data_IF_181237417662
#
_entry.id   IF_181237417662
#
_cell.length_a   1.000
_cell.length_b   1.000
_cell.length_c   1.000
_cell.angle_alpha   90.00
_cell.angle_beta   90.00
_cell.angle_gamma   90.00
#
_symmetry.space_group_name_H-M   'P 1'
#
loop_
_entity.id
_entity.type
_entity.pdbx_description
1 polymer ?
#
# COMPACT_ATOMS: atom_id res chain seq x y z
N UNK A 1 -4.76 -10.38 30.46
CA UNK A 1 -4.00 -11.65 30.05
C UNK A 1 -5.48 -11.96 28.92
N UNK A 2 -5.83 -11.39 27.45
CA UNK A 2 -6.62 -11.70 26.86
C UNK A 2 -5.97 -12.41 26.05
N UNK A 3 -6.74 -13.94 26.13
CA UNK A 3 -6.07 -15.27 25.10
C UNK A 3 -5.23 -14.37 23.58
N UNK A 4 -4.44 -14.57 23.15
CA UNK A 4 -3.87 -14.26 21.37
C UNK A 4 -4.80 -15.15 21.10
N UNK A 5 -5.96 -14.48 19.90
CA UNK A 5 -6.74 -15.29 19.31
C UNK A 5 -5.13 -16.03 17.82
N UNK A 6 -5.52 -16.57 17.65
CA UNK A 6 -5.25 -17.43 16.28
C UNK A 6 -5.51 -16.54 15.37
N UNK A 7 -3.96 -16.19 14.66
CA UNK A 7 -4.14 -15.72 13.76
C UNK A 7 -5.01 -15.55 12.37
N UNK A 8 -5.23 -17.14 12.24
CA UNK A 8 -6.16 -16.87 11.39
C UNK A 8 -7.59 -16.75 11.63
N UNK A 9 -8.26 -17.16 13.09
CA UNK A 9 -9.52 -16.71 13.37
C UNK A 9 -9.71 -14.73 13.51
N UNK A 10 -8.63 -14.30 13.83
CA UNK A 10 -8.40 -13.36 13.97
C UNK A 10 -8.80 -12.55 12.29
N UNK A 11 -8.13 -13.04 11.52
CA UNK A 11 -8.41 -12.75 10.21
C UNK A 11 -9.91 -12.73 9.61
N UNK A 12 -10.17 -13.91 10.36
CA UNK A 12 -11.86 -14.47 10.13
C UNK A 12 -12.73 -13.46 10.64
N UNK A 13 -12.31 -12.64 11.59
CA UNK A 13 -13.14 -12.03 12.66
C UNK A 13 -13.10 -10.56 11.39
N UNK A 14 -11.89 -10.11 11.16
CA UNK A 14 -11.74 -8.82 10.49
C UNK A 14 -12.36 -9.06 8.93
N UNK A 15 -12.79 -9.91 8.33
CA UNK A 15 -12.80 -10.29 7.03
C UNK A 15 -14.57 -10.34 7.16
N UNK A 16 -15.32 -10.91 8.32
CA UNK A 16 -16.49 -10.80 8.57
C UNK A 16 -16.97 -9.48 9.10
N UNK A 17 -16.61 -8.44 9.49
CA UNK A 17 -16.36 -7.51 10.16
C UNK A 17 -16.27 -6.17 8.77
N UNK A 18 -15.97 -6.80 8.38
CA UNK A 18 -15.50 -5.68 6.87
C UNK A 18 -17.05 -6.31 5.45
N UNK A 19 -17.29 -7.68 5.84
CA UNK A 19 -18.02 -7.67 5.08
C UNK A 19 -19.75 -7.35 5.55
N UNK A 20 -19.69 -6.90 6.89
CA UNK A 20 -20.97 -6.37 7.03
C UNK A 20 -20.52 -4.76 6.75
N UNK A 21 -19.61 -4.30 7.33
CA UNK A 21 -19.49 -2.86 6.75
C UNK A 21 -19.70 -2.79 5.30
N UNK A 22 -19.29 -3.47 4.17
CA UNK A 22 -19.55 -3.12 3.57
C UNK A 22 -20.09 -2.42 2.37
N UNK A 23 -21.76 -3.08 2.55
CA UNK A 23 -22.31 -2.08 1.97
C UNK A 23 -22.78 -0.33 2.53
N UNK A 24 -22.35 -0.07 3.72
CA UNK A 24 -22.15 1.55 4.33
C UNK A 24 -20.75 1.88 3.39
N UNK A 25 -19.39 1.41 3.36
CA UNK A 25 -18.78 1.86 2.91
C UNK A 25 -19.07 2.59 1.52
N UNK A 26 -19.52 1.17 0.63
CA UNK A 26 -19.68 1.24 -0.69
C UNK A 26 -21.34 2.82 -0.83
N UNK A 27 -21.97 3.12 0.28
CA UNK A 27 -22.97 3.96 0.22
C UNK A 27 -22.15 5.49 0.22
N UNK A 28 -21.04 5.14 0.96
CA UNK A 28 -20.32 6.76 1.91
C UNK A 28 -19.61 7.01 0.62
N UNK A 29 -19.04 5.87 -0.69
CA UNK A 29 -18.20 6.34 -1.03
C UNK A 29 -18.15 7.17 -1.83
N UNK A 30 -19.82 7.83 -2.63
CA UNK A 30 -19.68 9.06 -3.55
C UNK A 30 -19.71 10.20 -2.87
N UNK A 31 -19.97 10.41 -1.77
CA UNK A 31 -19.80 11.51 -0.70
C UNK A 31 -18.76 12.06 -0.14
N UNK A 32 -17.91 10.72 0.14
CA UNK A 32 -16.32 10.66 0.39
C UNK A 32 -15.38 11.25 -0.80
N UNK A 33 -15.47 10.37 -2.24
CA UNK A 33 -15.21 11.30 -3.49
C UNK A 33 -15.29 12.65 -3.42
N UNK A 34 -16.87 13.27 -3.30
CA UNK A 34 -16.92 14.72 -3.50
C UNK A 34 -16.47 15.48 -2.30
N UNK A 35 -16.47 14.72 -1.02
CA UNK A 35 -15.19 15.59 0.36
C UNK A 35 -13.71 15.61 -0.02
N UNK A 36 -13.32 14.87 -1.29
CA UNK A 36 -11.56 14.21 -1.08
C UNK A 36 -11.15 13.85 0.10
N UNK A 37 -12.12 13.29 1.01
CA UNK A 37 -11.44 12.74 2.19
C UNK A 37 -12.79 12.17 2.70
N UNK A 38 -12.37 10.79 3.47
CA UNK A 38 -13.19 9.74 4.59
C UNK A 38 -13.71 10.78 5.40
N UNK A 39 -14.99 10.63 5.95
CA UNK A 39 -15.63 11.01 6.92
C UNK A 39 -14.93 10.26 8.40
N UNK A 40 -14.77 11.02 9.41
CA UNK A 40 -13.99 10.55 10.71
C UNK A 40 -15.12 9.12 11.51
N UNK A 41 -16.34 8.96 11.23
CA UNK A 41 -17.21 8.19 11.28
C UNK A 41 -16.35 6.72 10.14
N UNK A 42 -16.02 7.21 9.45
CA UNK A 42 -16.14 6.07 8.74
C UNK A 42 -14.75 5.26 9.06
N UNK A 43 -13.57 6.58 9.45
CA UNK A 43 -12.33 6.27 9.59
C UNK A 43 -12.60 5.20 10.88
N UNK A 44 -13.68 5.60 11.95
CA UNK A 44 -13.74 4.75 13.37
C UNK A 44 -14.49 3.38 12.61
N UNK A 45 -15.29 3.17 11.70
CA UNK A 45 -15.94 1.86 11.52
C UNK A 45 -14.80 0.96 10.82
N UNK A 46 -13.69 1.49 10.03
CA UNK A 46 -12.44 1.01 9.69
C UNK A 46 -11.75 0.55 10.83
N UNK A 47 -11.59 1.22 11.80
CA UNK A 47 -10.84 1.09 12.99
C UNK A 47 -11.55 -0.46 13.97
N UNK A 48 -12.70 0.20 14.04
CA UNK A 48 -13.75 -0.68 14.58
C UNK A 48 -13.83 -2.21 14.16
N UNK A 49 -13.54 -2.25 12.39
CA UNK A 49 -13.39 -3.49 11.93
C UNK A 49 -12.18 -4.67 12.35
N UNK A 50 -10.76 -3.35 12.45
CA UNK A 50 -9.65 -3.85 12.55
C UNK A 50 -8.67 -3.79 11.91
N UNK A 51 -8.79 -2.94 10.41
CA UNK A 51 -7.95 -2.98 9.37
C UNK A 51 -6.55 -2.16 9.93
N UNK A 52 -6.51 -1.43 10.81
CA UNK A 52 -5.37 -0.38 11.40
C UNK A 52 -4.47 -0.97 11.78
N UNK A 53 -4.56 -2.10 12.71
CA UNK A 53 -4.39 -3.00 13.56
C UNK A 53 -3.44 -4.20 12.71
N UNK A 54 -3.71 -4.57 11.14
CA UNK A 54 -3.53 -5.75 11.05
C UNK A 54 -2.35 -6.38 10.56
N UNK A 55 -1.07 -5.38 10.42
CA UNK A 55 0.46 -5.19 10.60
C UNK A 55 1.01 -4.38 11.56
N UNK A 56 0.40 -4.69 12.71
CA UNK A 56 0.69 -3.76 13.87
C UNK A 56 1.53 -4.84 15.28
N UNK A 57 2.39 -4.49 15.76
CA UNK A 57 3.09 -5.83 16.83
C UNK A 57 2.43 -6.15 18.05
N UNK A 58 2.18 -7.32 17.95
CA UNK A 58 1.48 -8.44 18.54
C UNK A 58 1.47 -7.70 20.35
N UNK A 59 2.74 -7.40 20.70
CA UNK A 59 3.05 -7.24 22.21
C UNK A 59 2.77 -5.92 22.35
N UNK A 60 2.07 -5.64 21.60
CA UNK A 60 1.33 -3.62 21.81
C UNK A 60 -0.27 -3.87 21.29
N UNK A 61 -0.75 -5.23 21.03
CA UNK A 61 -2.02 -5.13 21.35
C UNK A 61 -2.62 -5.58 19.35
N UNK A 62 -1.93 -5.32 18.88
CA UNK A 62 -1.57 -5.35 17.15
C UNK A 62 -2.14 -6.97 16.78
N UNK A 63 -2.47 -7.33 15.64
CA UNK A 63 -2.67 -8.32 14.90
C UNK A 63 -1.79 -9.06 14.68
N UNK A 64 -0.40 -8.01 14.11
CA UNK A 64 0.54 -8.95 13.44
C UNK A 64 0.79 -10.21 12.36
N UNK A 65 -0.60 -9.92 11.74
CA UNK A 65 -0.94 -10.69 10.54
C UNK A 65 0.22 -11.22 9.33
N UNK A 66 -0.15 -12.58 9.22
CA UNK A 66 0.83 -12.54 7.97
C UNK A 66 1.15 -11.90 6.73
N UNK A 67 1.70 -11.39 5.85
CA UNK A 67 1.61 -10.63 4.72
C UNK A 67 0.55 -11.36 3.89
N UNK A 68 0.52 -12.17 3.70
CA UNK A 68 -0.67 -13.09 2.98
C UNK A 68 -1.99 -12.95 3.41
N UNK A 69 -1.99 -12.61 4.47
CA UNK A 69 -3.05 -12.39 5.82
C UNK A 69 -3.78 -10.73 5.48
N UNK A 70 -2.64 -10.55 5.35
CA UNK A 70 -2.46 -8.61 5.39
C UNK A 70 -3.26 -8.23 3.46
N UNK A 71 -2.63 -9.10 2.55
CA UNK A 71 -2.73 -8.77 1.34
C UNK A 71 -4.55 -9.13 0.98
N UNK A 72 -4.95 -10.31 2.05
CA UNK A 72 -6.58 -10.81 1.36
C UNK A 72 -7.48 -9.36 2.41
N UNK A 73 -6.79 -9.24 3.92
CA UNK A 73 -7.53 -7.28 3.91
C UNK A 73 -7.79 -6.41 3.30
N UNK A 74 -6.44 -6.34 2.91
CA UNK A 74 -6.62 -5.22 1.92
C UNK A 74 -7.24 -5.18 0.46
N UNK A 75 -7.39 -6.37 0.13
CA UNK A 75 -8.33 -6.59 -1.14
C UNK A 75 -9.94 -6.89 -0.54
N UNK A 76 -9.97 -6.88 0.12
CA UNK A 76 -11.58 -7.12 0.89
C UNK A 76 -12.16 -5.77 1.15
N UNK A 77 -11.25 -4.90 2.06
CA UNK A 77 -11.38 -3.59 1.87
C UNK A 77 -12.06 -2.90 0.72
N UNK A 78 -10.54 -3.26 -0.37
CA UNK A 78 -10.53 -2.41 -1.81
C UNK A 78 -11.37 -2.55 -2.84
N UNK A 79 -12.34 -4.00 -2.14
CA UNK A 79 -13.83 -4.69 -3.13
C UNK A 79 -14.69 -3.50 -2.74
N UNK A 80 -15.12 -3.11 -1.67
CA UNK A 80 -16.27 -2.17 -1.44
C UNK A 80 -15.58 -0.85 -1.54
N UNK A 81 -14.41 0.12 -1.46
CA UNK A 81 -14.05 1.06 -1.73
C UNK A 81 -12.08 1.55 -1.95
N UNK A 82 -11.96 1.90 -2.82
CA UNK A 82 -10.53 1.61 -3.25
C UNK A 82 -9.70 2.94 -2.70
N UNK A 83 -10.51 3.76 -2.38
CA UNK A 83 -9.76 4.68 -1.37
C UNK A 83 -9.43 4.42 0.44
N UNK A 84 -10.61 3.62 0.37
CA UNK A 84 -10.36 2.93 1.96
C UNK A 84 -9.41 1.78 2.06
N UNK A 85 -9.03 1.36 0.64
CA UNK A 85 -8.08 -0.09 0.67
C UNK A 85 -6.69 0.66 1.12
N UNK A 86 -6.92 2.00 0.21
CA UNK A 86 -5.39 2.98 -0.32
C UNK A 86 -5.24 3.16 1.82
N UNK A 87 -5.81 3.63 2.11
CA UNK A 87 -6.12 4.18 3.58
C UNK A 87 -5.20 2.94 4.34
N UNK A 88 -6.03 1.89 3.94
CA UNK A 88 -5.67 0.25 5.05
C UNK A 88 -4.13 -0.06 4.41
N UNK A 89 -3.55 0.02 3.23
CA UNK A 89 -2.65 -0.02 3.27
C UNK A 89 -1.34 0.96 3.35
N UNK A 90 -1.87 2.28 3.38
CA UNK A 90 -0.67 2.94 3.70
C UNK A 90 -0.42 2.99 5.18
N UNK A 91 -1.54 2.75 6.13
CA UNK A 91 -1.39 2.32 7.37
C UNK A 91 -0.73 1.38 7.90
N UNK A 92 -0.93 0.06 7.31
CA UNK A 92 -0.17 -0.92 7.80
C UNK A 92 1.47 -0.75 6.61
N UNK A 93 1.34 -0.20 6.23
CA UNK A 93 2.93 -0.02 5.02
C UNK A 93 4.18 1.27 6.34
N UNK A 94 3.56 2.37 6.67
CA UNK A 94 4.10 3.08 7.48
C UNK A 94 4.08 2.96 9.09
N UNK A 95 2.99 2.10 9.42
CA UNK A 95 3.38 1.41 11.11
C UNK A 95 4.69 0.45 10.66
N UNK A 96 4.37 -0.20 9.99
CA UNK A 96 6.31 -1.55 9.86
C UNK A 96 7.44 -0.33 9.51
N UNK A 97 7.15 0.76 8.75
CA UNK A 97 8.70 1.51 8.59
C UNK A 97 8.58 2.52 10.22
N UNK A 98 7.81 2.99 10.95
CA UNK A 98 8.01 3.19 12.09
C UNK A 98 8.54 2.03 13.17
N UNK A 99 8.25 0.90 12.68
CA UNK A 99 8.32 -0.57 13.89
C UNK A 99 10.42 -0.29 13.24
N UNK A 100 10.50 -0.07 12.33
CA UNK A 100 11.69 -0.33 12.06
C UNK A 100 12.74 0.94 12.62
N UNK A 101 12.49 1.88 13.34
CA UNK A 101 13.30 2.90 14.19
C UNK A 101 13.40 2.63 15.12
N UNK A 102 12.49 1.11 15.87
CA UNK A 102 13.44 0.74 17.26
C UNK A 102 12.45 0.85 18.01
N UNK A 103 12.69 0.43 19.17
CA UNK A 103 11.96 0.35 20.29
C UNK A 103 11.18 1.52 20.78
N UNK A 104 11.60 2.87 21.05
CA UNK A 104 11.44 3.86 21.87
C UNK A 104 10.28 4.49 20.67
N UNK A 105 10.31 4.68 19.54
CA UNK A 105 9.35 4.84 18.73
C UNK A 105 7.94 4.12 18.58
N UNK A 106 8.28 2.83 18.56
CA UNK A 106 7.34 1.51 18.51
C UNK A 106 6.62 2.02 19.99
N UNK A 107 6.94 2.22 20.88
CA UNK A 107 6.14 2.60 22.22
C UNK A 107 5.57 3.92 22.16
N UNK A 108 6.17 4.84 21.30
CA UNK A 108 5.53 6.45 21.39
C UNK A 108 4.35 6.41 20.30
N UNK A 109 4.26 4.98 19.30
CA UNK A 109 3.33 5.00 18.27
C UNK A 109 1.87 3.97 18.73
N UNK A 110 2.63 3.01 19.96
CA UNK A 110 1.72 1.78 19.78
C UNK A 110 1.10 2.15 21.34
N UNK A 111 2.00 2.27 22.08
CA UNK A 111 1.01 2.17 23.50
C UNK A 111 0.30 2.97 23.84
N UNK A 112 -0.17 4.65 23.38
CA UNK A 112 -1.33 5.03 23.36
C UNK A 112 -2.78 4.52 22.65
N UNK A 113 -3.89 4.62 23.31
CA UNK A 113 -5.00 4.25 22.69
C UNK A 113 -5.26 5.23 21.67
N UNK A 114 -5.04 4.95 20.37
CA UNK A 114 -5.86 5.93 18.82
C UNK A 114 -6.73 5.35 18.43
N UNK A 115 -7.45 6.14 17.68
CA UNK A 115 -8.40 5.11 16.63
C UNK A 115 -8.19 6.02 15.15
N UNK A 116 -8.26 5.31 14.19
CA UNK A 116 -7.58 4.93 13.43
C UNK A 116 -6.03 5.01 12.57
N UNK A 117 -6.11 5.20 11.65
CA UNK A 117 -4.13 4.71 11.16
C UNK A 117 -3.83 5.86 12.21
N UNK A 118 -2.08 4.77 13.02
CA UNK A 118 -0.85 5.73 13.47
C UNK A 118 -0.14 6.50 12.95
N UNK A 119 0.01 6.07 11.93
CA UNK A 119 1.21 6.68 11.33
C UNK A 119 0.81 6.82 9.88
N UNK A 120 0.97 8.20 9.10
CA UNK A 120 0.62 8.29 8.30
C UNK A 120 2.19 8.19 6.96
N UNK A 121 1.21 8.30 5.58
CA UNK A 121 2.60 8.22 5.00
C UNK A 121 2.92 9.64 4.06
N UNK A 122 3.71 9.84 3.45
CA UNK A 122 3.91 11.16 2.70
C UNK A 122 5.08 10.48 1.33
N UNK A 123 4.65 11.18 0.40
CA UNK A 123 6.01 11.71 -0.96
C UNK A 123 7.55 11.23 -0.96
N UNK A 124 7.98 10.17 -0.44
CA UNK A 124 9.23 9.78 -0.29
C UNK A 124 10.17 9.66 -1.71
N UNK A 125 10.10 9.23 -2.62
CA UNK A 125 11.00 9.37 -3.80
C UNK A 125 10.74 9.84 -5.14
N UNK A 126 11.25 10.13 -6.16
CA UNK A 126 12.57 11.23 -6.16
C UNK A 126 11.98 12.58 -6.02
N UNK A 127 10.65 13.05 -5.67
CA UNK A 127 10.04 14.11 -5.25
C UNK A 127 9.93 14.39 -4.21
N UNK A 128 10.36 14.27 -3.09
CA UNK A 128 10.70 14.45 -2.07
C UNK A 128 12.03 16.06 -1.75
N UNK A 129 10.69 17.09 -1.34
CA UNK A 129 11.44 18.45 -1.32
C UNK A 129 11.61 18.51 0.02
N UNK A 130 11.85 17.38 1.19
CA UNK A 130 12.43 17.52 2.40
C UNK A 130 13.97 17.35 2.39
N UNK A 131 14.35 17.90 2.71
CA UNK A 131 16.03 17.81 3.67
C UNK A 131 16.12 17.32 4.74
N UNK A 132 17.38 16.73 4.91
CA UNK A 132 17.57 16.35 6.55
C UNK A 132 19.57 17.03 6.49
N UNK A 133 19.77 17.07 7.62
CA UNK A 133 21.07 17.04 8.24
C UNK A 133 21.51 16.71 9.26
N UNK A 134 22.43 16.41 9.61
CA UNK A 134 22.82 15.90 10.85
C UNK A 134 22.94 17.03 12.21
N UNK A 135 22.42 16.45 12.82
CA UNK A 135 22.40 17.68 14.38
C UNK A 135 22.73 16.92 15.31
N UNK A 136 23.58 17.08 16.89
CA UNK A 136 23.99 16.72 18.20
C UNK A 136 22.05 15.80 18.45
N UNK A 137 22.34 14.48 18.36
CA UNK A 137 20.97 13.51 18.62
C UNK A 137 20.04 13.47 17.91
N UNK A 138 20.19 13.88 16.50
CA UNK A 138 19.30 13.26 15.67
C UNK A 138 19.98 14.21 14.31
N UNK A 139 18.69 14.64 13.96
CA UNK A 139 18.33 15.11 12.49
C UNK A 139 17.66 16.51 12.56
N UNK A 140 17.90 17.58 11.81
CA UNK A 140 17.50 19.28 11.56
C UNK A 140 16.44 18.65 10.17
N UNK A 141 15.18 18.57 9.84
CA UNK A 141 14.52 18.39 8.84
C UNK A 141 14.30 20.15 8.21
N UNK A 142 13.96 20.29 7.31
CA UNK A 142 13.80 21.38 6.39
C UNK A 142 12.88 21.25 5.05
N UNK A 143 12.62 22.53 4.14
CA UNK A 143 11.62 21.69 3.33
C UNK A 143 10.20 21.78 3.17
N UNK A 144 9.83 20.76 2.27
CA UNK A 144 8.10 20.67 1.72
C UNK A 144 8.02 21.43 0.78
N UNK A 145 6.74 21.59 0.60
CA UNK A 145 5.32 20.60 1.07
C UNK A 145 6.10 19.04 0.75
N UNK A 146 5.50 18.27 1.57
CA UNK A 146 5.62 16.58 1.42
C UNK A 146 4.12 16.64 0.41
N UNK A 147 4.11 16.28 -0.49
CA UNK A 147 2.88 15.71 -1.31
C UNK A 147 2.04 14.31 -1.08
N UNK A 148 1.24 14.22 -1.39
CA UNK A 148 0.75 13.04 -1.44
C UNK A 148 0.56 12.43 0.58
N UNK A 149 0.55 13.30 1.36
CA UNK A 149 0.17 12.80 2.59
C UNK A 149 -1.03 11.84 3.06
N UNK A 150 -1.02 10.69 1.97
CA UNK A 150 -2.49 9.99 3.05
C UNK A 150 -2.27 9.52 4.50
N UNK A 151 -3.45 9.63 4.70
CA UNK A 151 -3.58 9.33 6.43
C UNK A 151 -3.51 10.53 7.07
N UNK A 152 -2.72 11.68 6.96
CA UNK A 152 -1.98 12.53 7.43
C UNK A 152 -3.24 13.16 8.50
N UNK A 153 -4.47 13.43 7.92
CA UNK A 153 -5.52 14.00 8.05
C UNK A 153 -6.38 12.99 9.46
N UNK A 154 -5.42 12.02 9.88
CA UNK A 154 -6.43 11.06 11.00
C UNK A 154 -4.97 11.01 11.72
N UNK A 155 -3.95 10.60 11.30
CA UNK A 155 -2.74 9.91 12.07
C UNK A 155 -2.08 10.86 13.22
N UNK A 156 -1.76 10.66 14.41
CA UNK A 156 -0.98 11.45 14.97
C UNK A 156 0.57 11.77 14.73
N UNK A 157 0.89 10.36 13.88
CA UNK A 157 2.46 10.69 13.24
C UNK A 157 2.23 10.71 11.99
N UNK A 158 3.31 11.14 10.93
CA UNK A 158 3.94 10.93 9.65
C UNK A 158 5.10 11.23 9.52
N UNK A 159 5.31 9.70 8.67
CA UNK A 159 6.42 9.31 7.83
C UNK A 159 6.73 10.78 7.05
N UNK A 160 7.75 11.02 6.92
CA UNK A 160 8.38 12.00 5.82
C UNK A 160 9.50 12.21 5.26
N UNK A 161 9.60 11.84 4.18
CA UNK A 161 10.88 11.46 3.54
C UNK A 161 11.79 12.93 3.78
N UNK A 162 13.19 12.74 3.87
CA UNK A 162 13.92 13.90 3.32
C UNK A 162 14.81 13.12 2.81
N UNK A 163 16.25 13.67 2.00
CA UNK A 163 16.99 14.05 1.28
C UNK A 163 17.76 14.18 2.04
N UNK A 164 19.13 13.42 2.05
CA UNK A 164 20.38 13.92 2.86
C UNK A 164 21.29 13.39 2.38
N UNK A 165 21.91 14.78 2.33
CA UNK A 165 23.39 14.94 1.05
C UNK A 165 24.65 14.38 1.24
N UNK A 166 25.18 13.18 1.04
CA UNK A 166 27.00 13.07 2.00
C UNK A 166 27.61 12.88 0.67
N UNK A 167 28.64 13.68 0.99
CA UNK A 167 29.73 13.81 -0.09
C UNK A 167 29.28 13.64 -1.74
N UNK A 168 29.54 12.92 -2.09
CA UNK A 168 29.30 12.39 -3.57
C UNK A 168 27.79 11.62 -3.77
N UNK A 169 27.52 11.38 -2.77
CA UNK A 169 25.85 10.77 -2.98
C UNK A 169 24.55 11.57 -2.17
N UNK A 170 23.67 10.71 -2.06
CA UNK A 170 22.81 11.15 -1.44
C UNK A 170 21.50 10.00 -0.77
N UNK A 171 21.18 10.07 0.27
CA UNK A 171 19.97 8.75 0.65
C UNK A 171 18.74 9.22 1.32
N UNK A 172 17.66 8.36 1.31
CA UNK A 172 16.58 9.21 1.85
C UNK A 172 16.50 8.49 3.10
N UNK A 173 16.09 9.83 3.88
CA UNK A 173 15.78 9.73 5.32
C UNK A 173 14.47 9.36 5.91
N UNK A 174 14.00 8.71 6.49
CA UNK A 174 12.28 8.39 6.30
C UNK A 174 12.53 9.00 8.15
N UNK A 175 11.62 10.04 8.17
CA UNK A 175 11.73 10.83 10.13
C UNK A 175 10.03 10.53 10.14
N UNK A 176 9.61 10.18 11.45
CA UNK A 176 8.51 10.12 12.03
C UNK A 176 8.31 11.84 13.10
N UNK A 177 7.27 12.52 12.03
CA UNK A 177 6.94 13.53 12.94
C UNK A 177 5.57 13.85 13.53
N UNK A 178 5.77 13.96 15.30
CA UNK A 178 4.13 14.48 15.41
C UNK A 178 3.03 15.25 14.19
N UNK A 179 1.80 15.04 15.00
CA UNK A 179 0.90 15.67 13.94
C UNK A 179 0.84 17.25 14.47
N UNK A 180 1.15 17.55 15.78
CA UNK A 180 0.88 18.97 16.22
C UNK A 180 2.74 19.87 15.46
N UNK A 181 3.28 19.22 14.95
CA UNK A 181 4.56 20.16 14.27
C UNK A 181 4.72 20.32 13.15
N UNK A 182 3.13 19.74 12.33
CA UNK A 182 3.03 19.62 11.19
C UNK A 182 1.51 20.60 10.97
N UNK A 183 1.26 21.20 9.29
CA UNK A 183 0.04 21.91 9.00
C UNK A 183 -0.19 21.32 7.86
N UNK A 184 -1.73 20.92 7.20
CA UNK A 184 -1.91 20.25 6.27
C UNK A 184 -2.79 21.57 5.38
N UNK A 185 -2.26 21.09 4.23
CA UNK A 185 -3.13 22.25 3.24
C UNK A 185 -4.35 21.26 2.65
N UNK A 186 -5.30 22.41 2.39
CA UNK A 186 -6.02 21.94 1.28
C UNK A 186 -6.14 21.98 -0.37
N UNK A 187 -5.60 20.53 -0.60
CA UNK A 187 -4.79 20.93 -1.72
C UNK A 187 -5.07 19.49 -2.66
N UNK A 188 -6.24 18.88 -2.17
CA UNK A 188 -6.21 17.42 -2.64
C UNK A 188 -7.46 17.19 -3.80
N UNK A 189 -7.19 17.91 -5.30
CA UNK A 189 -8.29 17.89 -6.17
C UNK A 189 -7.66 16.86 -6.88
N UNK A 190 -7.79 15.79 -7.13
CA UNK A 190 -7.57 14.46 -7.85
C UNK A 190 -8.44 13.62 -8.84
N UNK A 191 -8.37 13.35 -9.99
CA UNK A 191 -9.48 12.35 -10.43
C UNK A 191 -9.64 10.73 -10.00
N UNK A 192 -8.85 10.32 -9.11
CA UNK A 192 -8.98 9.27 -8.98
C UNK A 192 -8.66 9.25 -7.15
N UNK A 193 -8.58 7.88 -6.16
CA UNK A 193 -8.32 7.87 -4.77
C UNK A 193 -8.97 9.15 -3.99
N UNK A 194 -10.05 9.90 -4.33
CA UNK A 194 -9.83 11.37 -4.19
C UNK A 194 -10.24 11.18 -2.47
N UNK A 195 -10.88 9.99 -1.78
CA UNK A 195 -11.79 10.14 -0.22
C UNK A 195 -10.08 9.42 0.50
N UNK A 196 -9.13 9.66 -0.25
CA UNK A 196 -7.97 9.55 0.18
C UNK A 196 -7.67 10.91 1.62
N UNK A 197 -7.83 11.89 0.81
CA UNK A 197 -7.04 13.00 1.34
C UNK A 197 -5.97 13.21 1.48
N UNK A 198 -5.10 13.01 0.72
CA UNK A 198 -3.38 12.64 0.70
C UNK A 198 -3.16 14.00 0.33
N UNK A 199 -3.17 14.66 1.23
CA UNK A 199 -3.10 16.08 1.28
C UNK A 199 -1.86 16.25 1.55
N UNK A 200 -0.91 17.88 0.95
CA UNK A 200 0.27 18.16 0.85
C UNK A 200 0.71 18.71 2.41
N UNK A 201 1.95 18.66 3.24
CA UNK A 201 2.17 19.01 4.21
C UNK A 201 3.58 19.49 4.34
N UNK A 202 3.30 20.47 5.72
CA UNK A 202 4.30 21.79 5.45
C UNK A 202 4.76 21.48 7.02
N UNK A 203 5.97 21.85 7.77
CA UNK A 203 6.18 21.84 8.96
C UNK A 203 5.99 23.15 9.27
N UNK A 204 5.18 23.39 11.01
CA UNK A 204 4.79 25.12 10.98
C UNK A 204 5.88 25.76 11.32
N UNK A 205 7.59 25.66 11.06
CA UNK A 205 8.32 26.51 11.10
C UNK A 205 9.01 26.47 9.71
N UNK A 206 10.16 26.77 9.98
CA UNK A 206 11.24 26.98 8.32
C UNK A 206 11.97 25.20 8.80
N UNK A 207 12.68 24.97 9.72
CA UNK A 207 12.95 23.54 10.20
C UNK A 207 12.63 22.82 11.43
N UNK A 208 12.88 21.67 11.49
CA UNK A 208 12.36 21.03 12.99
C UNK A 208 13.14 20.03 13.24
N UNK A 209 13.58 20.03 14.57
CA UNK A 209 14.78 18.88 15.17
C UNK A 209 14.00 17.58 15.05
N UNK A 210 14.38 16.42 14.80
CA UNK A 210 13.62 15.18 14.58
C UNK A 210 15.15 13.95 15.81
N UNK A 211 14.76 13.63 16.80
CA UNK A 211 15.13 12.76 17.16
C UNK A 211 15.96 11.24 16.02
N UNK A 212 16.93 10.61 16.62
CA UNK A 212 17.54 9.82 16.16
C UNK A 212 16.49 8.74 16.09
N UNK A 213 15.92 8.72 17.32
CA UNK A 213 14.57 7.32 17.45
C UNK A 213 13.85 7.56 16.77
N UNK A 214 13.21 8.37 16.00
CA UNK A 214 12.27 8.92 15.24
C UNK A 214 12.65 8.33 13.42
N UNK A 215 13.80 8.55 12.95
CA UNK A 215 14.32 8.44 12.23
C UNK A 215 14.60 6.50 11.33
N UNK A 216 14.42 6.32 10.46
CA UNK A 216 15.30 5.33 9.72
C UNK A 216 15.56 6.05 8.55
N UNK A 217 16.53 4.83 8.20
CA UNK A 217 17.17 4.99 6.59
C UNK A 217 16.57 3.67 5.67
N UNK A 218 16.61 4.60 4.67
CA UNK A 218 15.44 3.52 3.72
C UNK A 218 16.65 3.15 3.49
N UNK A 219 18.10 2.87 2.87
CA UNK A 219 19.22 2.60 2.68
C UNK A 219 19.05 0.92 3.28
N UNK A 220 18.95 1.08 4.44
CA UNK A 220 18.90 -0.18 5.82
C UNK A 220 17.22 -0.43 6.36
N UNK A 221 16.07 0.13 5.20
CA UNK A 221 15.17 -0.59 6.53
C UNK A 221 14.79 -1.83 6.84
N UNK A 222 15.24 -2.95 5.84
CA UNK A 222 15.05 -4.49 6.38
C UNK A 222 16.11 -4.59 7.50
N UNK A 223 17.18 -4.09 7.45
CA UNK A 223 18.14 -4.89 8.62
C UNK A 223 17.31 -4.06 9.86
N UNK A 224 17.12 -2.66 9.77
CA UNK A 224 16.44 -2.09 11.09
C UNK A 224 15.21 -2.42 11.56
N UNK A 225 14.75 -3.04 10.74
CA UNK A 225 13.33 -4.09 11.63
C UNK A 225 13.52 -5.31 11.47
N UNK A 226 14.90 -5.90 11.60
CA UNK A 226 14.97 -7.35 11.75
C UNK A 226 15.84 -6.56 13.08
N UNK A 227 16.52 -5.78 13.48
CA UNK A 227 17.19 -5.18 14.80
C UNK A 227 16.07 -4.66 15.32
N UNK A 228 14.97 -4.02 14.99
CA UNK A 228 14.17 -3.57 16.00
C UNK A 228 13.51 -4.52 17.20
N UNK A 229 13.96 -5.43 17.76
CA UNK A 229 13.85 -6.16 18.80
C UNK A 229 12.19 -7.06 18.39
N UNK A 230 11.17 -6.92 17.73
CA UNK A 230 10.51 -7.51 17.60
C UNK A 230 10.45 -9.22 17.26
N UNK A 231 10.17 -9.62 17.97
CA UNK A 231 10.26 -11.68 18.24
C UNK A 231 9.49 -11.90 16.70
N UNK A 232 8.40 -11.44 16.11
CA UNK A 232 7.32 -12.13 15.40
C UNK A 232 8.06 -12.16 13.83
N UNK A 233 8.13 -13.27 12.81
CA UNK A 233 8.62 -13.76 11.38
C UNK A 233 8.30 -12.17 10.29
N UNK A 234 6.75 -11.38 10.71
CA UNK A 234 6.72 -10.96 10.22
C UNK A 234 7.96 -9.33 10.00
N UNK A 235 8.32 -9.29 11.30
CA UNK A 235 9.61 -7.90 11.27
C UNK A 235 10.78 -8.24 10.95
N UNK A 236 10.47 -9.59 10.37
CA UNK A 236 12.25 -10.23 9.78
C UNK A 236 12.05 -10.67 8.25
N UNK A 237 10.52 -10.17 7.99
CA UNK A 237 10.05 -10.30 6.53
C UNK A 237 11.19 -9.58 5.28
N UNK A 238 11.09 -9.45 4.30
CA UNK A 238 11.86 -9.09 3.26
C UNK A 238 10.98 -7.67 2.54
N UNK A 239 11.26 -6.23 3.15
CA UNK A 239 10.72 -5.11 3.81
C UNK A 239 9.91 -5.24 1.59
N UNK A 240 10.54 -4.83 0.52
CA UNK A 240 9.98 -4.92 -0.55
C UNK A 240 8.74 -5.87 -1.01
N UNK A 241 9.46 -7.34 -0.41
CA UNK A 241 8.13 -8.95 -0.77
C UNK A 241 7.07 -7.99 0.29
N UNK A 242 7.03 -7.30 1.24
CA UNK A 242 6.01 -7.34 2.33
C UNK A 242 5.69 -6.37 1.29
N UNK A 243 5.83 -5.16 1.10
CA UNK A 243 5.18 -3.64 1.10
C UNK A 243 4.49 -3.76 -0.52
N UNK A 244 5.09 -4.70 -1.66
CA UNK A 244 4.56 -4.60 -2.50
C UNK A 244 3.87 -6.05 -2.78
N UNK A 245 3.37 -7.20 -1.86
CA UNK A 245 2.79 -7.81 -2.03
C UNK A 245 1.32 -7.24 -1.16
N UNK A 246 1.43 -6.88 -0.58
CA UNK A 246 0.34 -5.83 0.17
C UNK A 246 -0.56 -4.86 -1.06
N UNK A 247 0.48 -3.83 -1.23
CA UNK A 247 0.41 -2.89 -2.88
C UNK A 247 -0.59 -3.80 -3.89
N UNK A 248 -0.41 -5.32 -3.77
CA UNK A 248 -1.57 -5.90 -4.66
C UNK A 248 -3.18 -6.12 -4.39
N UNK A 249 -2.87 -5.98 -3.04
CA UNK A 249 -4.51 -6.29 -2.84
C UNK A 249 -5.57 -5.41 -3.19
N UNK A 250 -5.08 -3.84 -3.51
CA UNK A 250 -5.61 -3.24 -3.70
C UNK A 250 -6.29 -2.98 -5.23
N UNK A 251 -5.42 -3.56 -6.32
CA UNK A 251 -5.69 -3.56 -7.53
C UNK A 251 -6.55 -5.02 -7.94
N UNK A 252 -6.82 -6.01 -7.16
CA UNK A 252 -7.13 -7.17 -6.99
C UNK A 252 -8.86 -6.70 -6.34
N UNK A 253 -8.87 -6.36 -5.33
CA UNK A 253 -10.06 -5.47 -4.47
C UNK A 253 -11.21 -4.72 -5.34
N UNK A 254 -10.23 -3.80 -5.87
CA UNK A 254 -11.10 -2.41 -7.01
C UNK A 254 -11.33 -3.85 -7.63
N UNK A 255 -10.63 -4.15 -8.60
CA UNK A 255 -11.57 -5.25 -9.55
C UNK A 255 -12.35 -5.86 -9.45
N UNK A 256 -12.06 -6.80 -8.16
CA UNK A 256 -13.31 -7.83 -8.04
C UNK A 256 -14.88 -7.33 -7.22
N UNK A 257 -14.44 -5.74 -6.90
CA UNK A 257 -15.66 -5.00 -6.27
C UNK A 257 -16.45 -4.53 -7.85
N UNK A 258 -15.75 -4.32 -9.09
CA UNK A 258 -16.19 -3.83 -10.09
C UNK A 258 -17.24 -4.79 -11.04
N UNK A 259 -16.16 -6.35 -10.98
CA UNK A 259 -16.83 -7.59 -11.27
C UNK A 259 -18.41 -7.78 -10.76
N UNK A 260 -18.43 -7.69 -9.81
CA UNK A 260 -19.71 -7.69 -8.81
C UNK A 260 -20.58 -6.38 -9.48
N UNK A 261 -20.53 -5.60 -9.19
CA UNK A 261 -21.03 -4.26 -9.59
C UNK A 261 -21.64 -4.37 -10.64
N UNK A 262 -20.79 -4.77 -12.12
CA UNK A 262 -21.05 -5.13 -13.31
C UNK A 262 -22.07 -6.81 -13.50
N UNK A 263 -21.91 -7.63 -12.48
CA UNK A 263 -22.81 -8.62 -12.72
C UNK A 263 -24.24 -8.13 -12.00
N UNK A 264 -24.19 -7.65 -10.71
CA UNK A 264 -25.42 -6.88 -10.36
C UNK A 264 -26.43 -6.17 -11.43
N UNK A 265 -25.38 -5.69 -12.18
CA UNK A 265 -26.38 -4.41 -13.17
C UNK A 265 -26.82 -4.94 -13.95
N UNK A 266 -26.13 -5.58 -14.82
CA UNK A 266 -26.46 -6.62 -16.46
C UNK A 266 -27.16 -7.30 -16.06
N UNK A 267 -28.27 -7.90 -15.16
CA UNK A 267 -29.24 -8.42 -14.94
C UNK A 267 -30.59 -7.68 -15.33
N UNK A 268 -31.46 -8.26 -16.57
CA UNK A 268 -31.98 -7.33 -17.32
C UNK A 268 -32.22 -6.24 -17.59
N UNK A 269 -31.08 -6.12 -17.84
CA UNK A 269 -30.26 -5.32 -18.92
C UNK A 269 -30.43 -5.38 -20.35
N UNK A 270 -30.89 -4.10 -21.28
CA UNK A 270 -30.60 -4.47 -22.95
C UNK A 270 -29.45 -3.96 -23.50
N UNK A 271 -29.16 -4.57 -24.28
CA UNK A 271 -27.73 -3.96 -25.10
C UNK A 271 -28.53 -3.28 -26.06
N UNK A 272 -27.85 -2.01 -26.13
CA UNK A 272 -28.62 -1.00 -27.17
C UNK A 272 -27.78 -1.23 -28.24
N UNK A 273 -28.53 -1.65 -29.81
CA UNK A 273 -28.00 -1.52 -30.67
C UNK A 273 -27.70 -3.01 -31.29
N UNK A 274 -28.37 -4.12 -30.53
CA UNK A 274 -28.54 -5.77 -30.87
C UNK A 274 -29.98 -5.88 -30.30
N UNK A 275 -30.45 -7.04 -30.35
CA UNK A 275 -31.57 -8.31 -30.22
C UNK A 275 -31.81 -8.60 -28.65
N UNK A 276 -30.53 -8.46 -27.58
CA UNK A 276 -30.40 -8.72 -26.38
C UNK A 276 -30.52 -7.92 -25.48
N UNK A 277 -32.20 -8.14 -24.83
CA UNK A 277 -32.50 -7.78 -23.91
C UNK A 277 -32.32 -7.85 -22.77
N UNK A 278 -31.15 -8.98 -22.53
CA UNK A 278 -30.73 -9.11 -21.36
C UNK A 278 -29.34 -9.46 -21.52
N UNK A 279 -28.36 -8.88 -20.90
CA UNK A 279 -26.67 -8.58 -20.86
C UNK A 279 -26.28 -9.53 -20.68
N UNK A 280 -27.03 -10.34 -19.58
CA UNK A 280 -26.55 -11.92 -19.17
C UNK A 280 -26.28 -12.80 -20.41
N UNK A 281 -27.60 -13.23 -21.16
CA UNK A 281 -27.68 -14.02 -22.14
C UNK A 281 -26.85 -13.73 -23.03
N UNK A 282 -25.98 -12.40 -23.57
CA UNK A 282 -24.97 -12.15 -24.74
C UNK A 282 -24.24 -12.77 -25.00
N UNK A 283 -23.45 -13.58 -25.93
CA UNK A 283 -22.58 -14.54 -26.19
C UNK A 283 -21.03 -13.46 -26.19
N UNK A 284 -21.02 -12.04 -26.05
CA UNK A 284 -19.91 -11.02 -25.86
C UNK A 284 -19.81 -10.80 -24.36
N UNK A 285 -20.63 -10.78 -23.79
CA UNK A 285 -20.60 -10.35 -22.45
C UNK A 285 -20.25 -12.37 -21.50
N UNK A 286 -20.52 -13.37 -22.32
CA UNK A 286 -19.60 -14.54 -21.70
C UNK A 286 -18.15 -14.29 -21.74
N UNK A 287 -17.87 -13.80 -23.21
CA UNK A 287 -16.34 -13.73 -23.55
C UNK A 287 -15.57 -13.07 -22.90
N UNK A 288 -16.57 -11.48 -22.76
CA UNK A 288 -15.63 -10.79 -21.77
C UNK A 288 -15.48 -11.42 -20.20
N UNK A 289 -16.77 -11.53 -19.60
CA UNK A 289 -16.58 -11.79 -18.41
C UNK A 289 -15.25 -12.85 -18.27
N UNK A 290 -15.25 -14.00 -18.91
CA UNK A 290 -14.32 -14.94 -18.84
C UNK A 290 -12.83 -14.16 -19.19
N UNK A 291 -12.47 -13.04 -19.84
CA UNK A 291 -11.26 -12.50 -20.11
C UNK A 291 -11.05 -12.13 -18.59
N UNK A 292 -12.09 -10.87 -18.05
CA UNK A 292 -11.90 -9.95 -16.84
C UNK A 292 -11.25 -11.68 -15.37
N UNK A 293 -12.40 -12.29 -15.63
CA UNK A 293 -11.94 -13.40 -14.44
C UNK A 293 -10.67 -13.87 -14.06
N UNK A 294 -10.15 -13.99 -16.18
CA UNK A 294 -8.51 -14.98 -16.18
C UNK A 294 -7.77 -13.72 -15.42
N UNK A 295 -8.07 -12.31 -15.62
CA UNK A 295 -6.82 -11.18 -15.50
C UNK A 295 -7.08 -11.04 -13.89
N UNK A 296 -7.92 -11.14 -13.42
CA UNK A 296 -8.04 -10.95 -11.63
C UNK A 296 -7.41 -12.34 -11.49
N UNK A 297 -8.02 -13.33 -11.71
CA UNK A 297 -7.06 -14.35 -10.71
C UNK A 297 -6.05 -14.74 -11.36
N UNK A 298 -5.49 -14.81 -12.44
CA UNK A 298 -4.25 -14.60 -12.58
C UNK A 298 -3.12 -13.64 -11.66
N UNK A 299 -3.27 -12.05 -11.80
CA UNK A 299 -3.54 -11.34 -10.54
C UNK A 299 -2.76 -11.96 -9.05
N UNK A 300 -4.26 -12.36 -8.86
CA UNK A 300 -4.33 -12.86 -7.31
C UNK A 300 -3.60 -13.88 -7.00
N UNK A 301 -3.54 -15.18 -7.86
CA UNK A 301 -3.03 -16.32 -7.46
C UNK A 301 -1.19 -15.90 -6.98
N UNK A 302 -0.90 -14.88 -8.37
CA UNK A 302 -0.06 -14.75 -8.25
C UNK A 302 0.81 -13.64 -7.13
N UNK A 303 0.03 -13.13 -7.15
CA UNK A 303 0.60 -11.92 -5.61
C UNK A 303 0.30 -12.65 -4.29
N UNK A 304 -1.01 -13.38 -4.43
CA UNK A 304 -0.76 -14.50 -3.15
C UNK A 304 0.49 -15.52 -3.06
N UNK A 305 1.17 -15.84 -4.42
CA UNK A 305 2.23 -16.87 -4.19
C UNK A 305 3.37 -15.97 -3.89
N UNK A 306 3.36 -14.76 -4.16
CA UNK A 306 4.34 -13.79 -3.62
C UNK A 306 4.33 -13.75 -2.04
N UNK A 307 3.27 -12.93 -1.39
CA UNK A 307 2.91 -12.81 -0.09
C UNK A 307 3.42 -14.25 0.71
N UNK A 308 3.11 -15.41 0.52
CA UNK A 308 3.33 -16.62 1.07
C UNK A 308 4.64 -16.62 1.13
N UNK A 309 5.45 -16.61 0.01
CA UNK A 309 7.11 -16.80 -0.04
C UNK A 309 7.69 -15.47 0.61
N UNK A 310 7.10 -14.45 0.65
CA UNK A 310 7.61 -13.39 1.70
C UNK A 310 7.72 -13.78 3.03
N UNK A 311 6.17 -14.37 3.59
CA UNK A 311 6.08 -14.76 4.69
C UNK A 311 7.54 -16.01 4.98
N UNK A 312 7.65 -17.32 4.40
CA UNK A 312 8.18 -18.15 4.36
C UNK A 312 9.91 -17.49 4.49
N UNK A 313 10.11 -16.26 3.86
CA UNK A 313 11.66 -15.40 3.85
C UNK A 313 11.45 -15.31 5.32
N UNK A 314 10.57 -14.46 5.99
CA UNK A 314 10.46 -13.89 7.18
C UNK A 314 10.96 -14.83 8.40
N UNK A 315 10.36 -15.78 8.01
CA UNK A 315 10.30 -17.17 9.02
C UNK A 315 11.79 -17.97 8.68
N UNK A 316 12.16 -17.88 7.76
CA UNK A 316 13.51 -18.61 7.37
C UNK A 316 14.62 -17.43 8.09
N UNK A 317 14.27 -16.03 8.45
CA UNK A 317 15.33 -15.00 8.98
C UNK A 317 15.14 -15.45 10.35
N UNK A 318 13.87 -15.72 10.67
CA UNK A 318 13.28 -15.54 12.05
C UNK A 318 14.31 -16.49 12.84
N UNK A 319 14.64 -17.74 11.89
CA UNK A 319 15.27 -18.88 12.33
C UNK A 319 16.86 -19.26 12.32
N UNK A 320 17.04 -17.94 11.92
CA UNK A 320 18.96 -17.56 11.66
C UNK A 320 18.92 -18.43 10.63
N UNK A 321 18.16 -18.76 9.87
CA UNK A 321 18.78 -19.48 8.61
C UNK A 321 18.26 -18.84 7.06
N UNK A 322 19.01 -17.63 6.85
CA UNK A 322 18.60 -16.52 5.65
C UNK A 322 18.76 -17.38 4.58
N UNK A 323 17.96 -17.18 3.61
CA UNK A 323 18.29 -17.65 2.14
C UNK A 323 19.14 -16.86 1.40
N UNK A 324 19.78 -17.19 -0.11
CA UNK A 324 20.61 -16.88 -0.56
C UNK A 324 20.71 -15.69 -0.77
N UNK A 325 21.81 -14.51 -0.90
CA UNK A 325 21.83 -13.13 -1.44
C UNK A 325 21.19 -12.87 -2.99
N UNK A 326 21.46 -14.11 -3.96
CA UNK A 326 21.14 -14.07 -5.14
C UNK A 326 19.67 -14.40 -4.96
N UNK A 327 19.07 -14.93 -4.38
CA UNK A 327 18.58 -15.71 -4.46
C UNK A 327 16.62 -14.67 -4.19
N UNK A 328 17.32 -13.78 -3.01
CA UNK A 328 17.05 -12.48 -2.12
C UNK A 328 16.71 -11.46 -3.32
N UNK A 329 17.76 -11.17 -4.23
CA UNK A 329 18.08 -10.54 -5.11
C UNK A 329 16.87 -10.56 -6.37
N UNK A 330 16.62 -11.75 -6.81
CA UNK A 330 15.84 -12.34 -7.62
C UNK A 330 14.46 -12.22 -7.34
N UNK A 331 14.26 -12.36 -6.02
CA UNK A 331 12.63 -12.71 -5.42
C UNK A 331 12.40 -11.00 -5.35
N UNK A 332 13.29 -10.69 -4.72
CA UNK A 332 12.84 -8.78 -4.70
C UNK A 332 12.41 -8.25 -5.88
N UNK A 333 13.16 -8.20 -6.96
CA UNK A 333 12.81 -7.70 -8.52
C UNK A 333 11.52 -8.56 -9.34
N UNK A 334 11.65 -9.57 -8.96
CA UNK A 334 10.24 -10.09 -9.15
C UNK A 334 8.56 -10.00 -8.47
N UNK A 335 9.08 -9.65 -7.50
CA UNK A 335 7.91 -9.47 -6.62
C UNK A 335 7.35 -7.65 -7.44
N UNK A 336 7.98 -7.02 -7.18
CA UNK A 336 7.98 -5.36 -7.88
C UNK A 336 7.57 -5.65 -9.09
N UNK A 337 7.87 -6.30 -10.34
CA UNK A 337 7.23 -6.36 -11.59
C UNK A 337 6.25 -7.18 -11.64
N UNK A 338 5.92 -8.17 -10.98
CA UNK A 338 4.46 -8.90 -11.29
C UNK A 338 3.38 -8.25 -9.92
N UNK A 339 3.93 -6.95 -9.42
CA UNK A 339 2.26 -6.48 -8.93
C UNK A 339 2.59 -5.30 -9.36
N UNK A 340 3.34 -4.68 -10.66
CA UNK A 340 3.02 -3.90 -11.13
C UNK A 340 2.10 -4.64 -12.66
N UNK A 341 2.37 -5.89 -12.55
CA UNK A 341 1.12 -6.91 -13.81
C UNK A 341 0.26 -6.95 -13.28
N UNK A 342 0.34 -7.05 -11.95
CA UNK A 342 -1.16 -7.41 -11.28
C UNK A 342 -2.14 -6.03 -11.22
N UNK A 343 -1.20 -5.05 -11.21
CA UNK A 343 -2.05 -3.85 -11.35
C UNK A 343 -2.68 -3.46 -12.69
N UNK A 344 -1.82 -3.64 -13.50
CA UNK A 344 -2.29 -3.72 -15.03
C UNK A 344 -3.33 -4.65 -15.44
N UNK A 345 -3.39 -5.70 -15.57
CA UNK A 345 -3.92 -6.54 -15.42
C UNK A 345 -5.74 -6.47 -14.59
N UNK A 346 -5.58 -6.21 -13.66
CA UNK A 346 -7.02 -5.32 -12.91
C UNK A 346 -7.31 -4.08 -13.60
N UNK A 347 -6.57 -3.25 -13.83
CA UNK A 347 -6.94 -2.42 -14.64
C UNK A 347 -7.29 -2.49 -16.16
N UNK A 348 -6.93 -3.17 -16.69
CA UNK A 348 -7.49 -3.83 -18.00
C UNK A 348 -8.66 -4.70 -17.89
N UNK A 349 -9.03 -5.25 -16.92
CA UNK A 349 -10.34 -5.75 -16.66
C UNK A 349 -11.38 -4.91 -16.38
N UNK A 350 -11.22 -3.97 -15.16
CA UNK A 350 -11.91 -2.99 -15.16
C UNK A 350 -12.30 -2.26 -16.45
N UNK A 351 -11.86 -1.65 -17.20
CA UNK A 351 -11.61 -1.23 -18.56
C UNK A 351 -12.71 -1.86 -19.45
N UNK A 352 -12.71 -3.37 -19.45
CA UNK A 352 -13.44 -3.90 -19.83
C UNK A 352 -15.20 -4.25 -19.51
N UNK A 353 -15.29 -3.60 -18.44
CA UNK A 353 -16.25 -4.22 -17.12
C UNK A 353 -17.08 -2.64 -17.46
N UNK A 354 -16.23 -1.52 -17.47
CA UNK A 354 -16.75 -0.39 -17.69
C UNK A 354 -17.11 0.09 -19.18
N UNK A 355 -16.05 -0.06 -19.95
CA UNK A 355 -17.02 -0.36 -21.66
C UNK A 355 -18.26 -0.86 -22.11
N UNK A 356 -18.37 -2.03 -21.56
CA UNK A 356 -19.71 -2.58 -21.36
C UNK A 356 -20.93 -2.37 -20.60
N UNK A 357 -20.62 -1.36 -19.60
CA UNK A 357 -21.50 -0.82 -18.59
C UNK A 357 -22.92 0.20 -19.26
N UNK A 358 -22.39 0.88 -20.81
CA UNK A 358 -22.69 1.75 -21.57
C UNK A 358 -22.84 2.97 -21.10
N UNK A 359 -23.63 4.42 -21.87
CA UNK A 359 -23.43 5.75 -21.54
C UNK A 359 -23.65 6.01 -19.96
N UNK A 360 -24.31 5.26 -19.21
CA UNK A 360 -24.57 5.65 -17.58
C UNK A 360 -23.34 5.60 -16.73
N UNK A 361 -22.48 4.80 -17.45
CA UNK A 361 -21.11 4.56 -16.42
C UNK A 361 -19.91 5.86 -16.80
N UNK A 362 -20.55 6.88 -17.53
CA UNK A 362 -19.68 8.23 -17.31
C UNK A 362 -20.48 8.99 -16.59
N UNK A 363 -21.21 8.68 -15.54
CA UNK A 363 -21.63 9.46 -14.45
C UNK A 363 -21.08 9.24 -13.44
N UNK A 364 -20.64 10.59 -12.51
CA UNK A 364 -19.44 10.71 -11.92
C UNK A 364 -20.22 10.12 -10.43
N UNK A 365 -21.77 9.57 -10.03
CA UNK A 365 -22.27 8.32 -9.30
C UNK A 365 -21.80 6.87 -9.08
N UNK A 366 -21.85 6.85 -10.26
CA UNK A 366 -21.56 5.36 -11.00
C UNK A 366 -20.10 4.48 -10.19
N UNK A 367 -20.24 3.48 -9.81
CA UNK A 367 -19.26 2.98 -8.64
C UNK A 367 -18.15 2.04 -10.02
N UNK A 368 -18.58 1.52 -10.99
CA UNK A 368 -17.76 1.14 -11.66
C UNK A 368 -16.65 2.18 -12.48
N UNK A 369 -17.27 3.60 -12.74
CA UNK A 369 -16.24 4.78 -13.36
C UNK A 369 -15.83 5.18 -12.22
N UNK A 370 -15.97 4.78 -11.18
CA UNK A 370 -15.05 5.16 -9.73
C UNK A 370 -13.75 4.21 -9.47
N UNK A 371 -13.84 3.19 -9.86
CA UNK A 371 -13.09 1.72 -9.97
C UNK A 371 -12.27 2.07 -10.86
N UNK A 372 -12.88 2.88 -12.39
CA UNK A 372 -11.84 2.59 -13.32
C UNK A 372 -10.83 3.98 -13.23
N UNK A 373 -11.36 4.91 -12.52
CA UNK A 373 -10.35 6.20 -12.11
C UNK A 373 -9.18 5.95 -10.90
N UNK A 374 -9.40 5.20 -9.78
CA UNK A 374 -9.10 4.26 -8.41
C UNK A 374 -7.79 3.45 -9.35
N UNK A 375 -8.40 2.53 -10.02
CA UNK A 375 -7.39 1.51 -10.75
C UNK A 375 -6.07 2.36 -11.80
N UNK A 376 -6.58 3.71 -12.43
CA UNK A 376 -5.74 4.21 -12.96
C UNK A 376 -4.34 5.30 -12.36
N UNK A 377 -5.13 5.36 -10.71
CA UNK A 377 -4.07 5.83 -10.13
C UNK A 377 -2.93 4.93 -9.23
N UNK A 378 -3.83 4.12 -9.00
CA UNK A 378 -2.57 2.76 -8.79
C UNK A 378 -1.41 2.53 -9.61
N UNK A 379 -1.73 2.39 -11.01
CA UNK A 379 -0.73 2.09 -12.03
C UNK A 379 -0.28 3.33 -12.20
N UNK A 380 -0.41 4.82 -11.41
CA UNK A 380 0.56 6.24 -12.19
C UNK A 380 1.46 6.03 -10.72
N UNK A 381 1.25 5.37 -9.57
CA UNK A 381 1.90 5.41 -8.88
C UNK A 381 3.49 5.17 -8.93
N UNK A 382 4.71 5.51 -8.48
CA UNK A 382 5.93 5.79 -8.66
C UNK A 382 6.86 4.76 -8.87
N UNK A 383 6.05 3.86 -7.68
CA UNK A 383 6.19 2.24 -7.29
C UNK A 383 5.74 1.27 -7.83
N UNK A 384 5.19 1.50 -9.09
CA UNK A 384 4.38 0.51 -9.95
C UNK A 384 4.83 0.99 -11.49
N UNK A 385 5.95 1.31 -11.70
CA UNK A 385 6.30 1.77 -12.90
C UNK A 385 6.68 0.18 -13.51
N UNK A 386 5.71 -0.19 -14.77
CA UNK A 386 5.95 -1.30 -14.82
C UNK A 386 6.69 -1.69 -16.06
N UNK A 387 7.42 -1.02 -16.73
CA UNK A 387 8.27 -0.52 -17.13
C UNK A 387 9.96 -0.63 -16.69
N UNK A 388 9.70 0.04 -16.11
CA UNK A 388 11.40 0.12 -15.00
C UNK A 388 10.95 -1.15 -14.06
N UNK A 389 9.96 -1.82 -13.45
CA UNK A 389 10.24 -2.98 -12.90
C UNK A 389 10.61 -3.83 -13.89
N UNK A 390 10.09 -4.23 -14.74
CA UNK A 390 10.07 -5.75 -15.60
C UNK A 390 11.34 -5.36 -16.26
N UNK A 391 12.12 -3.98 -16.96
CA UNK A 391 13.28 -4.17 -17.30
C UNK A 391 14.46 -4.60 -15.94
N UNK A 392 14.15 -4.09 -14.55
CA UNK A 392 15.22 -4.61 -13.80
C UNK A 392 15.05 -6.14 -13.56
N UNK A 393 13.99 -6.68 -13.47
CA UNK A 393 13.62 -8.04 -13.55
C UNK A 393 14.36 -9.12 -14.59
N UNK A 394 14.03 -8.56 -15.56
CA UNK A 394 14.63 -8.90 -17.23
C UNK A 394 16.06 -9.07 -17.03
N UNK A 395 16.47 -8.30 -16.70
CA UNK A 395 17.60 -7.92 -16.56
C UNK A 395 18.31 -9.03 -15.89
N UNK A 396 18.23 -9.06 -14.71
CA UNK A 396 18.82 -9.90 -13.70
C UNK A 396 18.08 -11.66 -14.22
N UNK A 397 16.78 -11.95 -14.92
CA UNK A 397 16.67 -13.16 -15.36
C UNK A 397 17.67 -13.27 -16.97
N UNK A 398 18.48 -12.04 -17.67
CA UNK A 398 19.14 -12.69 -18.71
C UNK A 398 20.56 -12.72 -18.06
N UNK A 399 20.97 -12.95 -16.50
CA UNK A 399 22.55 -12.87 -15.96
C UNK A 399 23.15 -11.04 -15.82
N UNK A 400 22.01 -10.05 -16.17
CA UNK A 400 22.56 -8.61 -16.32
C UNK A 400 22.36 -8.32 -14.48
N UNK A 401 23.00 -7.23 -14.03
CA UNK A 401 22.71 -6.52 -12.97
C UNK A 401 21.65 -5.24 -13.18
N UNK A 402 20.51 -5.24 -12.16
CA UNK A 402 19.67 -4.62 -12.56
C UNK A 402 20.17 -2.92 -12.21
N UNK A 403 19.34 -1.95 -13.05
CA UNK A 403 20.09 -0.47 -13.31
C UNK A 403 18.80 0.57 -13.13
N UNK A 404 18.93 1.45 -13.35
CA UNK A 404 17.65 2.49 -13.28
C UNK A 404 16.57 1.98 -11.79
N UNK A 405 16.44 1.79 -11.07
CA UNK A 405 16.04 1.97 -10.11
C UNK A 405 16.11 2.98 -8.96
N UNK A 406 16.12 4.20 -9.85
CA UNK A 406 16.31 5.27 -8.64
C UNK A 406 15.42 5.16 -7.60
N UNK A 407 16.08 5.26 -6.54
CA UNK A 407 15.48 5.84 -5.38
C UNK A 407 14.83 3.64 -4.47
N UNK A 408 15.11 3.06 -4.91
CA UNK A 408 15.15 1.85 -3.64
C UNK A 408 16.53 1.11 -3.65
N UNK A 409 17.43 1.93 -2.94
CA UNK A 409 18.91 1.19 -2.41
C UNK A 409 19.05 0.35 -1.67
N UNK A 410 17.51 -0.59 -1.29
CA UNK A 410 17.60 -1.52 -0.74
C UNK A 410 18.09 -2.69 -1.36
N UNK A 411 17.95 -2.74 -3.17
CA UNK A 411 18.50 -3.47 -3.76
C UNK A 411 19.90 -3.56 -3.35
N UNK A 412 20.55 -2.30 -3.28
CA UNK A 412 21.97 -2.79 -3.16
C UNK A 412 22.87 -3.58 -1.92
N UNK A 413 21.98 -3.62 -0.84
CA UNK A 413 22.40 -4.61 0.25
C UNK A 413 21.91 -5.97 -0.08
N UNK A 414 21.25 -6.65 -1.15
CA UNK A 414 20.93 -7.63 -1.05
C UNK A 414 21.94 -7.98 -2.84
N UNK A 415 22.93 -7.05 -2.85
CA UNK A 415 23.92 -7.38 -3.59
C UNK A 415 25.66 -6.87 -3.36
N UNK A 416 26.47 -7.88 -3.05
CA UNK A 416 27.84 -7.97 -2.71
C UNK A 416 28.17 -6.78 -3.03
N UNK A 417 29.30 -6.23 -2.45
CA UNK A 417 30.14 -5.27 -2.73
C UNK A 417 30.62 -5.18 -3.93
N UNK A 418 30.57 -5.56 -5.02
CA UNK A 418 31.09 -5.65 -6.53
C UNK A 418 30.45 -4.59 -7.10
N UNK A 419 28.83 -3.93 -6.66
CA UNK A 419 28.29 -2.53 -7.69
C UNK A 419 28.92 -1.23 -7.27
N UNK A 420 30.12 -1.37 -5.45
CA UNK A 420 30.64 -0.40 -5.35
C UNK A 420 31.94 -0.06 -6.89
N UNK A 421 32.43 -0.39 -7.47
CA UNK A 421 33.09 -0.55 -8.49
C UNK A 421 32.96 -0.27 -10.10
N UNK A 422 31.66 0.30 -10.39
CA UNK A 422 31.36 0.59 -11.65
C UNK A 422 30.93 2.01 -11.53
#
# INVERSE_FOLDING_TARGET
MTAILDKSERLATILDNLRALGPTLRKRAAEAEKAGRHSDETIADLDAAGVFNIGSPAEYGGDELTVRQQLEVISEVSKWDGSAGWTTWVAASTNWLAAGSGPKIIEEVYAPKWVGPRVAGSSHFPASKGRARRSEGGWTISGGPWTFGSDALWAPYTNLGCIVDEGEGSFLLGVQVPREDLRFLDDWDVAGMCATGSVSIMLHGEELFVPEYRCVDFRDVTSATIESGLAGSLWKAPSLGWAFSLMAGMSIGIAEGALERFLERSEGRAIRGTTYTNQREAPLTHLMLAEVHSKIQSAKLMCQANAAETDRLGELNAAGTPADPEYMQKFSARVLAETAYAAKWCAEAIELLQRNSGATAIMSFDPIQRAWRDARVITLHGALNLEALSENYGRLMAGMQPHNFAGITTLDRFAPSALKAA
#
